data_IF_812827866931
#
_entry.id   IF_812827866931
#
_cell.length_a   1.000
_cell.length_b   1.000
_cell.length_c   1.000
_cell.angle_alpha   90.00
_cell.angle_beta   90.00
_cell.angle_gamma   90.00
#
_symmetry.space_group_name_H-M   'P 1'
#
loop_
_entity.id
_entity.type
_entity.pdbx_description
1 polymer ?
#
# COMPACT_ATOMS: atom_id res chain seq x y z
N UNK A 1 -4.13 -31.40 -10.24
CA UNK A 1 -6.02 -30.14 -9.41
C UNK A 1 -4.86 -29.05 -8.61
N UNK A 2 -4.95 -27.96 -8.51
CA UNK A 2 -3.90 -26.82 -8.01
C UNK A 2 -4.25 -26.80 -6.75
N UNK A 3 -2.84 -26.97 -5.86
CA UNK A 3 -2.63 -26.70 -4.42
C UNK A 3 -3.02 -25.33 -3.96
N UNK A 4 -3.68 -24.95 -3.42
CA UNK A 4 -3.70 -23.50 -2.69
C UNK A 4 -3.33 -23.78 -0.80
N UNK A 5 -2.21 -22.89 -0.66
CA UNK A 5 -1.78 -22.78 0.81
C UNK A 5 -2.02 -21.60 1.80
N UNK A 6 -2.15 -22.02 2.64
CA UNK A 6 -2.34 -20.50 4.02
C UNK A 6 -2.46 -21.10 5.28
N UNK A 7 -2.18 -19.49 6.31
CA UNK A 7 -2.04 -19.85 7.50
C UNK A 7 -3.18 -20.44 8.46
N UNK A 8 -2.90 -21.78 8.65
CA UNK A 8 -4.09 -22.66 9.42
C UNK A 8 -4.01 -21.66 10.73
N UNK A 9 -4.60 -22.59 11.82
CA UNK A 9 -5.25 -23.45 11.22
C UNK A 9 -6.68 -23.34 10.62
N UNK A 10 -8.11 -24.93 10.80
CA UNK A 10 -8.98 -24.49 9.82
C UNK A 10 -10.27 -23.81 10.50
N UNK A 11 -10.71 -22.66 9.51
CA UNK A 11 -11.90 -22.00 9.94
C UNK A 11 -10.85 -20.43 10.27
N UNK A 12 -9.66 -20.66 9.96
CA UNK A 12 -9.13 -18.56 9.84
C UNK A 12 -9.50 -17.80 8.93
N UNK A 13 -9.64 -16.89 8.74
CA UNK A 13 -9.85 -15.35 7.71
C UNK A 13 -9.08 -16.01 6.64
N UNK A 14 -7.49 -16.64 7.00
CA UNK A 14 -6.62 -17.04 5.75
C UNK A 14 -7.52 -18.24 5.18
N UNK A 15 -8.00 -19.02 5.53
CA UNK A 15 -9.11 -20.33 5.05
C UNK A 15 -9.66 -19.43 3.82
N UNK A 16 -10.77 -18.70 4.52
CA UNK A 16 -11.60 -17.92 3.83
C UNK A 16 -11.09 -17.25 2.44
N UNK A 17 -10.57 -16.68 2.85
CA UNK A 17 -9.02 -16.32 1.45
C UNK A 17 -9.41 -17.27 0.56
N UNK A 18 -8.17 -17.83 1.02
CA UNK A 18 -8.19 -19.63 -0.21
C UNK A 18 -9.38 -20.15 -0.59
N UNK A 19 -10.60 -19.58 -0.05
CA UNK A 19 -11.54 -20.35 -0.64
C UNK A 19 -12.51 -19.85 -1.75
N UNK A 20 -11.96 -18.28 -1.42
CA UNK A 20 -12.80 -17.73 -2.12
C UNK A 20 -12.11 -17.79 -3.64
N UNK A 21 -10.69 -17.73 -3.83
CA UNK A 21 -9.94 -17.97 -4.60
C UNK A 21 -10.04 -19.60 -5.41
N UNK A 22 -9.76 -20.48 -4.30
CA UNK A 22 -10.10 -22.10 -5.38
C UNK A 22 -11.37 -22.15 -5.27
N UNK A 23 -12.96 -21.00 -5.52
CA UNK A 23 -13.96 -21.49 -6.04
C UNK A 23 -14.25 -20.71 -7.51
N UNK A 24 -13.03 -20.09 -8.10
CA UNK A 24 -12.84 -19.95 -9.19
C UNK A 24 -12.37 -20.91 -10.04
N UNK A 25 -11.18 -21.89 -9.16
CA UNK A 25 -9.95 -22.42 -9.86
C UNK A 25 -10.34 -24.10 -9.29
N UNK A 26 -11.06 -24.74 -8.92
CA UNK A 26 -11.40 -25.55 -8.24
C UNK A 26 -10.37 -26.89 -7.64
N UNK A 27 -9.73 -25.85 -6.59
CA UNK A 27 -8.58 -25.85 -5.98
C UNK A 27 -8.81 -26.95 -4.70
N UNK A 28 -7.57 -27.69 -4.29
CA UNK A 28 -7.80 -28.22 -3.26
C UNK A 28 -6.20 -26.95 -2.13
N UNK A 29 -7.51 -26.83 -0.97
CA UNK A 29 -6.98 -26.27 -0.20
C UNK A 29 -5.90 -27.15 1.32
N UNK A 30 -4.86 -26.38 1.48
CA UNK A 30 -4.02 -27.08 2.05
C UNK A 30 -3.65 -26.03 3.35
N UNK A 31 -3.78 -26.17 4.83
CA UNK A 31 -3.22 -25.80 6.31
C UNK A 31 -1.97 -25.90 6.42
N UNK A 32 -1.32 -24.89 6.49
CA UNK A 32 0.06 -24.91 7.02
C UNK A 32 0.23 -24.27 8.33
N UNK A 33 1.48 -24.66 8.89
CA UNK A 33 1.99 -24.20 10.75
C UNK A 33 2.40 -22.30 10.64
N UNK A 34 3.09 -22.36 9.05
CA UNK A 34 3.40 -20.79 9.32
C UNK A 34 3.27 -20.11 7.88
N UNK A 35 3.32 -18.47 8.03
CA UNK A 35 4.15 -17.70 6.66
C UNK A 35 4.79 -18.47 5.85
N UNK A 36 6.14 -18.82 6.60
CA UNK A 36 7.14 -18.99 6.36
C UNK A 36 7.16 -20.52 5.58
N UNK A 37 6.32 -21.63 5.96
CA UNK A 37 6.18 -22.90 5.52
C UNK A 37 5.50 -22.78 4.21
N UNK A 38 4.40 -21.39 4.24
CA UNK A 38 3.65 -21.52 2.68
C UNK A 38 4.57 -20.74 1.51
N UNK A 39 5.64 -20.03 1.91
CA UNK A 39 6.79 -19.63 0.89
C UNK A 39 7.48 -20.57 0.79
N UNK A 40 7.94 -20.88 1.64
CA UNK A 40 8.92 -22.28 1.18
C UNK A 40 8.10 -23.61 0.62
N UNK A 41 6.70 -23.64 0.76
CA UNK A 41 6.03 -25.11 0.00
C UNK A 41 5.69 -24.66 -1.43
N UNK A 42 5.69 -23.33 -1.76
CA UNK A 42 5.55 -22.84 -3.31
C UNK A 42 6.83 -22.63 -4.09
N UNK A 43 8.19 -22.66 -3.49
CA UNK A 43 9.79 -22.64 -3.96
C UNK A 43 9.77 -23.87 -4.37
N UNK A 44 9.42 -24.78 -3.45
CA UNK A 44 9.38 -26.55 -2.88
C UNK A 44 8.90 -26.62 -4.55
N UNK A 45 7.86 -25.95 -5.21
CA UNK A 45 7.04 -26.58 -6.27
C UNK A 45 5.90 -27.48 -5.20
N UNK A 46 5.44 -27.86 -4.32
CA UNK A 46 4.80 -28.30 -3.32
C UNK A 46 3.15 -27.42 -3.52
N UNK A 47 3.24 -26.53 -3.53
CA UNK A 47 2.14 -25.42 -3.92
C UNK A 47 2.35 -24.61 -4.94
N UNK A 48 0.84 -24.55 -5.72
CA UNK A 48 0.80 -23.40 -6.67
C UNK A 48 0.88 -22.78 -6.56
N UNK A 49 -0.15 -22.10 -5.55
CA UNK A 49 -0.30 -20.97 -4.95
C UNK A 49 -0.39 -20.84 -3.28
N UNK A 50 0.10 -19.06 -2.78
CA UNK A 50 -0.56 -19.10 -1.14
C UNK A 50 -0.81 -18.13 -1.24
N UNK A 51 -1.78 -18.04 -0.24
CA UNK A 51 -2.91 -17.04 0.72
C UNK A 51 -1.91 -15.63 1.96
N UNK A 52 -1.25 -14.92 2.01
CA UNK A 52 -0.84 -14.55 2.37
C UNK A 52 -1.35 -12.94 3.07
N UNK A 53 -1.82 -12.84 4.27
CA UNK A 53 -2.37 -11.66 4.47
C UNK A 53 -1.34 -10.71 4.57
N UNK A 54 -1.65 -9.12 3.96
CA UNK A 54 -0.11 -8.31 4.10
C UNK A 54 -0.76 -6.85 4.74
N UNK A 55 -1.78 -7.23 4.99
CA UNK A 55 -2.33 -5.44 6.31
C UNK A 55 -4.00 -5.93 6.18
N UNK A 56 -4.04 -5.67 7.27
CA UNK A 56 -5.48 -4.97 8.39
C UNK A 56 -5.71 -4.00 8.26
N UNK A 57 -7.13 -3.00 8.02
CA UNK A 57 -7.20 -1.41 8.31
C UNK A 57 -7.53 -1.48 9.68
N UNK A 58 -7.49 -2.25 10.92
CA UNK A 58 -7.67 -1.99 12.22
C UNK A 58 -6.01 -2.08 12.64
N UNK A 59 -5.20 -3.05 12.48
CA UNK A 59 -3.82 -3.07 12.89
C UNK A 59 -2.79 -2.17 12.42
N UNK A 60 -2.21 -2.23 10.67
CA UNK A 60 -2.14 -1.99 9.96
C UNK A 60 -1.13 -3.24 9.06
N UNK A 61 -0.04 -3.52 8.57
CA UNK A 61 0.66 -4.24 8.13
C UNK A 61 1.26 -5.82 8.66
N UNK A 62 0.90 -6.82 8.21
CA UNK A 62 1.43 -7.85 8.87
C UNK A 62 2.97 -7.97 8.53
N UNK A 63 3.91 -7.56 9.48
CA UNK A 63 5.58 -7.37 9.11
C UNK A 63 5.81 -8.67 9.21
N UNK A 64 5.54 -9.62 9.04
CA UNK A 64 6.33 -11.13 9.19
C UNK A 64 6.10 -11.40 7.27
N UNK A 65 4.93 -11.10 7.01
CA UNK A 65 4.65 -10.66 5.53
C UNK A 65 5.32 -10.29 4.28
N UNK A 66 5.77 -8.95 4.95
CA UNK A 66 6.54 -8.13 4.41
C UNK A 66 7.63 -8.47 4.07
N UNK A 67 7.92 -8.60 5.37
CA UNK A 67 10.19 -9.43 5.21
C UNK A 67 9.93 -10.85 4.29
N UNK A 68 8.59 -11.25 4.36
CA UNK A 68 9.06 -12.73 3.74
C UNK A 68 8.93 -12.30 1.76
N UNK A 69 8.02 -11.19 1.39
CA UNK A 69 8.35 -10.29 -0.30
C UNK A 69 9.51 -9.90 0.12
N UNK A 70 9.57 -9.24 0.42
CA UNK A 70 10.84 -8.29 0.25
C UNK A 70 12.32 -9.18 0.30
N UNK A 71 12.60 -10.14 1.04
CA UNK A 71 13.77 -11.06 1.42
C UNK A 71 13.88 -12.65 1.11
N UNK A 72 12.87 -13.02 0.67
CA UNK A 72 12.63 -14.63 0.71
C UNK A 72 11.58 -15.04 -0.43
N UNK A 73 11.22 -14.02 -1.04
CA UNK A 73 10.47 -14.56 -2.38
C UNK A 73 11.31 -14.97 -3.28
N UNK A 74 12.27 -15.03 -3.41
CA UNK A 74 13.30 -15.25 -4.63
C UNK A 74 12.40 -16.89 -6.12
N UNK A 75 11.98 -15.95 -7.45
CA UNK A 75 11.69 -17.28 -7.98
C UNK A 75 9.51 -17.05 -7.82
N UNK A 76 9.39 -16.05 -6.91
CA UNK A 76 7.83 -15.96 -6.53
C UNK A 76 7.25 -14.69 -7.02
N UNK A 77 6.39 -14.40 -7.72
CA UNK A 77 5.55 -13.16 -7.97
C UNK A 77 4.00 -13.16 -6.94
N UNK A 78 3.75 -11.86 -7.04
CA UNK A 78 1.90 -11.94 -6.68
C UNK A 78 1.57 -12.14 -7.58
N UNK A 79 0.24 -12.74 -7.80
CA UNK A 79 -0.56 -13.07 -8.90
C UNK A 79 -2.10 -12.57 -8.59
N UNK A 80 -1.99 -12.05 -7.59
CA UNK A 80 -3.85 -11.70 -7.63
C UNK A 80 -3.52 -10.82 -5.99
N UNK A 81 -4.96 -10.26 -5.65
CA UNK A 81 -5.19 -9.72 -4.59
C UNK A 81 -6.52 -10.12 -4.19
N UNK A 82 -6.83 -10.22 -2.47
CA UNK A 82 -7.63 -10.26 -2.67
C UNK A 82 -7.95 -9.09 -1.19
N UNK A 83 -9.47 -8.72 -0.90
CA UNK A 83 -9.55 -7.62 0.57
C UNK A 83 -11.18 -8.79 0.75
N UNK A 84 -10.82 -9.56 1.91
CA UNK A 84 -12.12 -9.47 2.85
C UNK A 84 -12.30 -8.92 3.95
N UNK A 85 -13.69 -8.23 4.24
CA UNK A 85 -14.23 -7.89 5.70
C UNK A 85 -13.85 -8.80 6.63
N UNK A 86 -13.60 -8.88 7.79
CA UNK A 86 -13.11 -9.73 9.13
C UNK A 86 -14.64 -9.26 9.76
N UNK A 87 -15.55 -9.97 9.57
CA UNK A 87 -16.61 -10.22 10.52
C UNK A 87 -16.24 -11.36 11.84
N UNK A 88 -16.61 -10.95 12.75
CA UNK A 88 -16.43 -11.45 13.91
C UNK A 88 -17.65 -12.11 14.40
N UNK A 89 -18.37 -13.46 14.81
CA UNK A 89 -19.47 -14.14 15.42
C UNK A 89 -19.11 -14.54 16.64
N UNK A 90 -20.48 -14.18 17.50
CA UNK A 90 -20.28 -15.21 18.77
C UNK A 90 -20.64 -17.13 18.20
N UNK A 91 -19.90 -17.94 18.40
CA UNK A 91 -20.44 -19.04 18.67
C UNK A 91 -20.08 -20.09 19.84
N UNK A 92 -21.39 -21.28 19.67
CA UNK A 92 -21.35 -21.58 20.67
C UNK A 92 -21.91 -23.27 20.25
N UNK A 93 -21.85 -24.45 20.93
CA UNK A 93 -22.55 -25.03 20.61
C UNK A 93 -24.03 -25.66 20.49
N UNK A 94 -24.28 -25.97 19.77
CA UNK A 94 -25.79 -26.20 19.72
C UNK A 94 -26.68 -25.90 20.58
N UNK A 95 -26.80 -26.58 21.30
CA UNK A 95 -27.47 -26.98 22.81
C UNK A 95 -26.82 -25.24 24.23
N UNK A 96 -26.44 -24.68 23.98
CA UNK A 96 -25.90 -23.95 24.75
C UNK A 96 -26.78 -22.52 24.41
N UNK A 97 -27.41 -22.47 25.01
CA UNK A 97 -28.32 -21.03 25.20
C UNK A 97 -27.52 -19.68 25.55
N UNK A 98 -27.74 -18.29 24.83
CA UNK A 98 -27.38 -17.05 24.63
C UNK A 98 -27.03 -17.07 26.73
N UNK A 99 -28.13 -17.49 27.19
CA UNK A 99 -28.12 -16.75 28.63
C UNK A 99 -27.28 -17.68 29.80
N UNK A 100 -27.07 -18.67 29.40
CA UNK A 100 -25.91 -19.66 29.82
C UNK A 100 -24.35 -19.63 29.31
N UNK A 101 -24.17 -18.58 28.81
CA UNK A 101 -22.92 -18.54 28.56
C UNK A 101 -22.09 -17.82 29.73
N UNK A 102 -21.19 -18.98 30.42
CA UNK A 102 -20.58 -18.19 31.26
C UNK A 102 -18.69 -18.10 30.65
N UNK A 103 -18.87 -18.19 29.81
CA UNK A 103 -17.06 -18.28 29.37
C UNK A 103 -16.82 -17.83 28.18
N UNK A 104 -15.95 -16.67 27.38
CA UNK A 104 -16.29 -16.16 26.21
C UNK A 104 -14.66 -16.88 25.78
N UNK A 105 -14.51 -17.82 24.91
CA UNK A 105 -13.04 -17.94 24.65
C UNK A 105 -12.50 -16.96 22.88
N UNK A 106 -11.36 -16.52 22.76
CA UNK A 106 -11.19 -16.10 21.55
C UNK A 106 -9.25 -15.96 21.43
N UNK A 107 -8.60 -14.88 20.62
CA UNK A 107 -7.79 -14.35 20.30
C UNK A 107 -7.94 -12.78 21.37
N UNK A 108 -7.16 -12.55 21.96
CA UNK A 108 -6.97 -11.71 22.51
C UNK A 108 -7.46 -10.04 21.77
N UNK A 109 -7.01 -9.89 20.22
CA UNK A 109 -7.58 -9.38 19.58
C UNK A 109 -8.70 -9.32 19.62
N UNK A 110 -9.42 -10.67 19.15
CA UNK A 110 -10.92 -10.67 18.74
C UNK A 110 -11.66 -10.55 19.76
N UNK A 111 -11.60 -10.76 21.21
CA UNK A 111 -12.20 -9.81 22.64
C UNK A 111 -11.86 -8.63 22.55
N UNK A 112 -10.99 -8.08 22.39
CA UNK A 112 -10.71 -6.46 22.09
C UNK A 112 -11.50 -5.77 21.26
N UNK A 113 -11.75 -6.71 20.04
CA UNK A 113 -12.77 -5.87 18.93
C UNK A 113 -14.55 -6.55 18.89
N UNK A 114 -14.28 -6.78 20.06
CA UNK A 114 -15.96 -7.14 19.83
C UNK A 114 -16.65 -6.64 21.66
N UNK A 115 -15.90 -5.80 22.64
CA UNK A 115 -15.92 -5.50 23.46
C UNK A 115 -17.17 -5.27 23.99
N UNK A 116 -17.76 -4.05 23.13
CA UNK A 116 -19.11 -3.27 23.49
C UNK A 116 -20.43 -4.40 23.56
N UNK A 117 -20.23 -5.46 22.45
CA UNK A 117 -21.10 -6.53 22.42
C UNK A 117 -20.68 -7.62 23.72
N UNK A 118 -19.42 -7.53 24.25
CA UNK A 118 -19.39 -8.72 25.14
C UNK A 118 -19.97 -7.96 26.69
N UNK A 119 -19.66 -6.25 26.71
CA UNK A 119 -20.12 -5.95 28.04
C UNK A 119 -21.54 -5.31 28.06
N UNK A 120 -22.65 -5.55 26.97
CA UNK A 120 -23.73 -5.54 26.99
C UNK A 120 -24.71 -6.75 27.38
N UNK A 121 -24.50 -7.52 26.35
CA UNK A 121 -24.59 -9.06 26.46
C UNK A 121 -24.54 -10.01 27.74
N UNK A 122 -22.55 -10.45 28.17
CA UNK A 122 -22.41 -11.11 28.63
C UNK A 122 -21.06 -10.67 29.66
N UNK A 123 -22.40 -9.73 30.71
CA UNK A 123 -21.47 -9.13 31.69
C UNK A 123 -20.85 -10.17 32.88
N UNK A 124 -21.24 -11.38 33.14
CA UNK A 124 -20.85 -12.43 33.99
C UNK A 124 -19.83 -13.26 33.46
N UNK A 125 -19.91 -13.38 32.26
CA UNK A 125 -19.18 -14.05 31.22
C UNK A 125 -17.50 -13.72 31.44
N UNK A 126 -16.49 -14.84 31.76
CA UNK A 126 -15.21 -14.63 32.44
C UNK A 126 -14.48 -14.75 30.66
N UNK A 127 -13.29 -14.28 30.34
CA UNK A 127 -12.47 -13.84 29.08
C UNK A 127 -11.59 -15.06 28.65
N UNK A 128 -11.39 -15.89 28.19
CA UNK A 128 -10.06 -16.71 27.90
C UNK A 128 -9.26 -16.66 26.67
N UNK A 129 -8.33 -16.15 26.83
CA UNK A 129 -7.66 -15.74 25.76
C UNK A 129 -6.70 -17.31 25.36
N UNK A 130 -6.96 -17.40 23.77
CA UNK A 130 -6.01 -18.45 23.11
C UNK A 130 -5.55 -17.77 22.05
N UNK A 131 -4.71 -18.56 21.30
CA UNK A 131 -3.59 -18.24 20.25
C UNK A 131 -4.20 -17.91 18.73
N UNK A 132 -5.42 -18.36 18.66
CA UNK A 132 -6.24 -18.06 17.07
C UNK A 132 -7.85 -18.54 17.49
N UNK A 133 -8.97 -17.37 16.61
CA UNK A 133 -10.06 -17.58 16.85
C UNK A 133 -10.58 -18.71 15.98
N UNK A 134 -9.64 -19.50 15.12
CA UNK A 134 -10.25 -20.55 14.71
C UNK A 134 -9.89 -21.86 15.85
N UNK A 135 -8.52 -21.87 16.90
CA UNK A 135 -8.89 -22.46 18.08
C UNK A 135 -9.80 -22.70 19.08
N UNK A 136 -10.09 -20.82 19.41
CA UNK A 136 -11.30 -20.59 19.80
C UNK A 136 -12.84 -21.87 19.67
N UNK A 137 -12.63 -21.80 18.60
CA UNK A 137 -13.93 -22.57 17.94
C UNK A 137 -13.84 -24.12 18.04
N UNK A 138 -12.34 -24.20 18.19
CA UNK A 138 -12.15 -25.93 18.47
C UNK A 138 -12.51 -26.14 19.71
N UNK A 139 -11.89 -25.45 20.66
CA UNK A 139 -12.08 -25.37 21.93
C UNK A 139 -13.29 -25.65 22.30
N UNK A 140 -14.41 -24.69 22.09
CA UNK A 140 -15.73 -24.66 22.40
C UNK A 140 -16.42 -25.89 21.60
N UNK A 141 -16.07 -26.58 20.48
CA UNK A 141 -16.94 -27.41 20.12
C UNK A 141 -16.32 -28.61 21.12
N UNK A 142 -15.47 -29.06 21.23
CA UNK A 142 -15.00 -29.97 22.58
C UNK A 142 -15.12 -29.37 23.83
N UNK A 143 -15.37 -28.75 24.02
CA UNK A 143 -16.32 -28.09 25.53
C UNK A 143 -17.41 -28.99 25.87
N UNK A 144 -17.98 -28.58 27.21
CA UNK A 144 -18.91 -28.02 27.92
C UNK A 144 -20.05 -27.58 26.85
N UNK A 145 -21.26 -27.31 27.50
CA UNK A 145 -22.02 -26.13 27.15
C UNK A 145 -22.17 -25.10 28.08
N UNK A 146 -21.89 -24.18 27.34
CA UNK A 146 -21.68 -22.52 28.48
C UNK A 146 -20.74 -22.09 27.65
N UNK A 147 -20.12 -22.74 27.13
CA UNK A 147 -18.96 -21.47 26.57
C UNK A 147 -19.24 -21.38 25.04
N UNK A 148 -18.61 -19.79 24.75
CA UNK A 148 -19.12 -19.90 23.23
C UNK A 148 -17.53 -19.39 22.50
N UNK A 149 -17.62 -19.23 21.67
CA UNK A 149 -16.10 -18.61 21.00
C UNK A 149 -16.18 -17.50 20.05
N UNK A 150 -15.32 -16.72 20.05
CA UNK A 150 -15.23 -15.66 18.66
C UNK A 150 -14.76 -15.94 17.92
N UNK A 151 -15.40 -16.00 16.57
CA UNK A 151 -14.75 -16.65 15.58
C UNK A 151 -15.59 -16.18 14.33
N UNK A 152 -14.97 -16.93 13.10
CA UNK A 152 -15.65 -16.82 11.70
C UNK A 152 -16.75 -17.46 11.54
N UNK A 153 -17.69 -17.25 10.45
CA UNK A 153 -18.86 -18.16 10.37
C UNK A 153 -18.68 -19.37 9.62
N UNK A 154 -17.00 -19.37 8.99
CA UNK A 154 -16.53 -20.45 8.26
C UNK A 154 -16.09 -21.83 9.39
N UNK A 155 -15.60 -21.00 10.77
CA UNK A 155 -15.35 -21.94 11.99
C UNK A 155 -16.56 -22.82 12.27
N UNK A 156 -17.23 -21.77 12.49
CA UNK A 156 -18.87 -22.72 12.64
C UNK A 156 -19.40 -23.42 11.83
N UNK A 157 -19.45 -23.20 11.04
CA UNK A 157 -19.56 -24.71 9.84
C UNK A 157 -18.67 -26.09 9.97
N UNK A 158 -17.20 -25.64 10.21
CA UNK A 158 -16.25 -26.45 10.52
C UNK A 158 -16.48 -27.83 11.60
N UNK A 159 -16.92 -26.91 12.59
CA UNK A 159 -16.82 -26.99 13.87
C UNK A 159 -18.05 -27.38 14.92
N UNK A 160 -19.05 -26.99 13.81
CA UNK A 160 -20.87 -28.10 14.09
C UNK A 160 -21.19 -26.74 15.11
N UNK A 161 -20.73 -25.44 15.51
CA UNK A 161 -20.99 -24.50 16.36
C UNK A 161 -22.38 -23.93 15.65
N UNK A 162 -23.17 -23.17 16.42
CA UNK A 162 -24.06 -22.76 16.44
C UNK A 162 -23.56 -21.11 16.36
N UNK A 163 -24.25 -19.90 15.30
CA UNK A 163 -24.08 -18.46 15.87
C UNK A 163 -25.00 -17.68 16.78
N UNK A 164 -24.96 -17.50 17.84
CA UNK A 164 -25.43 -16.93 19.16
C UNK A 164 -26.05 -15.23 18.42
N UNK A 165 -24.37 -14.38 17.92
CA UNK A 165 -24.28 -13.28 17.39
C UNK A 165 -23.60 -12.92 16.18
N UNK A 166 -24.05 -12.45 15.23
CA UNK A 166 -23.80 -11.82 14.10
C UNK A 166 -22.99 -10.76 14.02
N UNK A 167 -21.76 -10.47 13.44
CA UNK A 167 -20.99 -9.43 13.01
C UNK A 167 -20.89 -8.19 14.67
N UNK A 168 -20.53 -9.05 15.60
CA UNK A 168 -20.38 -8.87 16.41
C UNK A 168 -19.02 -7.79 17.27
N UNK A 169 -18.79 -6.93 16.12
CA UNK A 169 -16.96 -6.25 16.10
C UNK A 169 -17.68 -4.88 16.30
N UNK A 170 -16.93 -4.25 17.23
CA UNK A 170 -17.29 -2.77 17.81
C UNK A 170 -17.06 -1.67 16.52
N UNK A 171 -16.13 -2.52 15.35
CA UNK A 171 -16.06 -1.95 14.11
C UNK A 171 -16.67 -2.63 12.71
N UNK A 172 -17.33 -2.15 11.82
CA UNK A 172 -17.74 -2.81 10.86
C UNK A 172 -17.22 -2.79 9.68
N UNK A 173 -15.93 -1.88 9.48
CA UNK A 173 -14.79 -1.47 8.51
C UNK A 173 -13.31 -2.21 8.52
N UNK A 174 -13.89 -3.51 9.29
CA UNK A 174 -12.71 -3.79 9.22
C UNK A 174 -12.42 -4.52 8.16
N UNK A 175 -11.29 -4.72 7.52
CA UNK A 175 -10.77 -5.63 6.35
C UNK A 175 -9.56 -5.75 6.48
N UNK A 176 -8.99 -7.03 5.58
CA UNK A 176 -7.67 -7.41 6.38
C UNK A 176 -7.53 -7.77 4.35
N UNK A 177 -6.63 -7.14 3.98
CA UNK A 177 -6.15 -7.39 2.37
C UNK A 177 -4.96 -8.69 2.65
N UNK A 178 -5.02 -9.33 1.48
CA UNK A 178 -4.32 -10.75 1.44
C UNK A 178 -3.54 -10.45 0.10
N UNK A 179 -2.43 -11.20 -0.36
CA UNK A 179 -1.86 -11.51 -1.48
C UNK A 179 -1.88 -13.04 -1.74
N UNK A 180 -2.03 -13.17 -3.37
CA UNK A 180 -1.69 -14.41 -3.62
C UNK A 180 -0.07 -14.44 -4.34
N UNK A 181 0.85 -15.32 -3.84
CA UNK A 181 1.93 -15.90 -3.77
C UNK A 181 1.97 -17.02 -5.22
N UNK A 182 2.57 -16.93 -6.18
CA UNK A 182 2.66 -17.91 -7.02
C UNK A 182 4.44 -17.95 -7.59
N UNK A 183 4.52 -19.05 -8.25
CA UNK A 183 5.86 -18.94 -9.11
C UNK A 183 5.63 -17.78 -10.26
N UNK A 184 6.60 -17.48 -10.90
CA UNK A 184 6.89 -16.13 -11.49
C UNK A 184 5.79 -16.39 -13.16
N UNK A 185 5.33 -15.36 -13.24
CA UNK A 185 4.34 -15.51 -14.59
C UNK A 185 2.85 -16.51 -13.94
N UNK A 186 3.04 -16.07 -12.80
CA UNK A 186 1.67 -16.43 -12.18
C UNK A 186 0.14 -16.09 -12.45
N UNK A 187 0.14 -15.17 -13.06
CA UNK A 187 -1.14 -13.93 -13.29
C UNK A 187 -2.23 -14.32 -13.85
N UNK A 188 -3.30 -13.91 -12.72
CA UNK A 188 -4.65 -14.59 -13.28
C UNK A 188 -5.50 -14.16 -13.99
N UNK A 189 -5.37 -12.90 -14.09
CA UNK A 189 -5.77 -11.38 -15.02
C UNK A 189 -5.18 -10.09 -15.78
N UNK A 190 -6.13 -9.45 -15.95
CA UNK A 190 -5.84 -7.74 -16.18
C UNK A 190 -5.13 -7.94 -15.30
N UNK A 191 -3.22 -7.12 -15.31
CA UNK A 191 -2.66 -6.32 -14.03
C UNK A 191 -3.22 -5.34 -14.39
N UNK A 192 -3.81 -4.37 -13.15
CA UNK A 192 -3.89 -3.05 -12.51
C UNK A 192 -3.34 -2.59 -11.40
N UNK A 193 -2.56 -3.52 -10.72
CA UNK A 193 -1.94 -2.64 -9.87
C UNK A 193 -0.46 -3.60 -9.95
N UNK A 194 0.57 -3.16 -9.44
CA UNK A 194 1.97 -3.58 -9.23
C UNK A 194 2.59 -2.96 -7.73
N UNK A 195 3.13 -4.20 -7.47
CA UNK A 195 4.04 -3.97 -6.12
C UNK A 195 5.35 -3.93 -5.88
N UNK A 196 6.01 -2.96 -5.62
CA UNK A 196 7.40 -2.88 -5.90
C UNK A 196 7.93 -3.11 -4.53
N UNK A 197 9.42 -3.28 -4.18
CA UNK A 197 10.54 -3.42 -2.92
C UNK A 197 11.23 -2.51 -3.31
N UNK A 198 11.63 -0.72 -3.27
CA UNK A 198 12.73 -0.36 -3.56
C UNK A 198 13.47 -0.03 -2.09
N UNK A 199 14.85 0.20 -2.37
CA UNK A 199 15.83 0.58 -1.09
C UNK A 199 16.77 1.99 -2.32
N UNK A 200 16.39 3.23 -1.56
CA UNK A 200 17.22 4.31 -1.86
C UNK A 200 18.99 4.50 -1.69
N UNK A 201 19.42 4.68 -2.23
CA UNK A 201 20.76 5.48 -1.85
C UNK A 201 21.00 6.18 -0.21
N UNK A 202 22.17 6.07 0.22
CA UNK A 202 22.06 6.53 1.63
C UNK A 202 22.18 8.21 1.63
N UNK A 203 21.57 8.82 1.16
CA UNK A 203 21.68 10.71 0.86
C UNK A 203 20.25 11.31 1.40
N UNK A 204 20.47 11.88 1.57
CA UNK A 204 18.67 13.11 1.82
C UNK A 204 18.14 13.26 0.76
N UNK A 205 16.57 13.11 0.60
CA UNK A 205 15.99 13.18 -0.69
C UNK A 205 16.01 12.01 -1.33
N UNK A 206 16.43 10.72 -1.22
CA UNK A 206 16.26 9.69 -2.31
C UNK A 206 14.79 9.23 -2.09
N UNK A 207 13.98 9.35 -0.90
CA UNK A 207 12.72 9.24 -1.33
C UNK A 207 12.16 9.86 -2.31
N UNK A 208 12.39 11.08 -2.00
CA UNK A 208 11.49 12.38 -2.63
C UNK A 208 11.91 11.57 -4.62
N UNK A 209 13.19 11.73 -4.41
CA UNK A 209 13.68 11.16 -6.06
C UNK A 209 12.79 9.99 -6.47
N UNK A 210 12.69 9.08 -5.57
CA UNK A 210 12.43 7.81 -6.22
C UNK A 210 10.53 8.12 -6.37
N UNK A 211 10.30 8.71 -5.56
CA UNK A 211 8.56 9.42 -6.09
C UNK A 211 8.22 9.94 -7.31
N UNK A 212 9.29 10.74 -6.96
CA UNK A 212 9.25 11.78 -8.31
C UNK A 212 9.55 11.17 -9.73
N UNK A 213 9.97 9.82 -9.99
CA UNK A 213 9.77 9.19 -11.28
C UNK A 213 8.46 8.69 -11.46
N UNK A 214 7.46 8.42 -10.53
CA UNK A 214 6.23 7.91 -10.71
C UNK A 214 5.44 9.17 -10.45
N UNK A 215 5.36 10.08 -10.02
CA UNK A 215 4.72 11.35 -10.32
C UNK A 215 4.90 12.23 -11.66
N UNK A 216 6.05 12.52 -11.78
CA UNK A 216 6.46 12.96 -13.61
C UNK A 216 5.45 12.18 -14.85
N UNK A 217 5.29 11.14 -14.23
CA UNK A 217 4.58 10.22 -15.51
C UNK A 217 2.69 10.26 -14.99
N UNK A 218 2.57 10.50 -13.98
CA UNK A 218 1.34 10.43 -13.81
C UNK A 218 0.70 9.19 -13.00
N UNK A 219 1.69 8.81 -12.32
CA UNK A 219 1.26 7.07 -12.09
C UNK A 219 1.20 7.45 -10.88
N UNK A 220 -0.48 7.06 -10.01
CA UNK A 220 -0.81 6.58 -8.94
C UNK A 220 -0.40 5.78 -7.87
N UNK A 221 0.07 5.93 -6.78
CA UNK A 221 0.61 5.19 -5.90
C UNK A 221 -0.48 4.73 -4.74
N UNK A 222 -0.70 3.87 -4.81
CA UNK A 222 -1.80 3.12 -3.65
C UNK A 222 -1.68 3.22 -2.73
N UNK A 223 -0.74 2.80 -2.01
CA UNK A 223 0.28 2.48 -0.77
C UNK A 223 1.97 2.71 -0.60
N UNK A 224 2.14 3.77 0.29
CA UNK A 224 3.63 3.71 0.55
C UNK A 224 3.90 2.93 2.15
N UNK A 225 5.08 2.39 2.39
CA UNK A 225 5.30 1.57 3.46
C UNK A 225 6.68 2.08 4.01
N UNK A 226 7.70 2.21 4.68
CA UNK A 226 9.05 2.58 5.13
C UNK A 226 9.01 1.48 5.95
N UNK A 227 10.21 1.04 5.79
CA UNK A 227 10.96 -0.63 7.10
C UNK A 227 12.11 -0.31 7.01
N UNK A 228 12.83 -0.77 8.35
CA UNK A 228 14.37 -0.76 8.49
C UNK A 228 14.82 -2.38 7.51
N UNK A 229 15.99 -1.81 6.89
CA UNK A 229 16.30 -2.92 5.80
C UNK A 229 16.48 -4.20 6.57
N UNK A 230 16.31 -3.86 7.60
CA UNK A 230 17.04 -5.65 8.93
C UNK A 230 18.45 -6.12 8.33
N UNK A 231 19.33 -5.40 7.52
CA UNK A 231 20.48 -5.71 6.97
C UNK A 231 21.65 -4.84 7.88
N UNK A 232 21.44 -3.81 7.80
CA UNK A 232 22.17 -2.76 8.78
C UNK A 232 21.17 -1.35 9.22
N UNK A 233 21.92 -0.72 10.49
CA UNK A 233 20.84 0.45 10.92
C UNK A 233 20.85 1.34 10.27
N UNK A 234 20.14 2.20 10.48
CA UNK A 234 20.25 3.30 8.79
C UNK A 234 19.56 2.88 7.66
N UNK A 235 19.46 2.12 6.64
CA UNK A 235 18.93 1.82 5.86
C UNK A 235 17.55 1.13 5.48
N UNK A 236 16.52 1.34 4.56
CA UNK A 236 15.40 1.61 4.97
C UNK A 236 15.19 0.52 3.38
N UNK A 237 14.06 -0.05 3.31
CA UNK A 237 13.27 -0.84 2.04
C UNK A 237 11.78 0.29 2.74
N UNK A 238 10.93 0.43 1.22
CA UNK A 238 9.52 1.08 1.10
C UNK A 238 9.23 0.25 0.09
N UNK A 239 8.14 -0.70 0.80
CA UNK A 239 6.52 -1.15 -0.06
C UNK A 239 6.14 -0.09 -0.92
N UNK A 240 6.00 -0.17 -2.02
CA UNK A 240 5.00 0.52 -3.03
C UNK A 240 4.24 -0.25 -3.90
N UNK A 241 2.59 0.53 -3.65
CA UNK A 241 1.63 -0.21 -4.74
C UNK A 241 1.61 1.00 -5.76
N UNK A 242 1.66 0.36 -7.15
CA UNK A 242 0.99 1.43 -8.15
C UNK A 242 0.04 1.39 -8.60
N UNK A 243 -0.74 1.99 -8.94
CA UNK A 243 -1.93 1.28 -10.22
C UNK A 243 -1.29 1.47 -11.26
N UNK A 244 -1.49 0.58 -12.28
CA UNK A 244 -0.37 0.40 -13.11
C UNK A 244 0.33 -1.12 -13.57
N UNK A 245 0.46 -1.60 -14.86
CA UNK A 245 1.30 -2.74 -14.50
C UNK A 245 2.80 -2.37 -15.24
N UNK A 246 3.50 -3.55 -14.91
CA UNK A 246 4.52 -3.35 -15.63
C UNK A 246 4.80 -3.85 -17.49
N UNK A 247 3.66 -3.53 -18.08
CA UNK A 247 3.54 -4.17 -19.65
C UNK A 247 3.40 -2.44 -19.96
N UNK A 248 2.84 -1.35 -19.22
CA UNK A 248 2.20 -0.40 -19.64
C UNK A 248 4.11 0.52 -19.82
N UNK A 249 4.12 1.62 -20.71
CA UNK A 249 4.89 2.65 -21.31
C UNK A 249 5.63 3.16 -19.75
N UNK A 250 4.62 3.82 -19.63
CA UNK A 250 4.73 4.67 -18.74
C UNK A 250 5.36 4.06 -17.26
N UNK A 251 4.61 3.43 -16.90
CA UNK A 251 5.77 2.10 -15.74
C UNK A 251 6.79 1.61 -15.77
N UNK A 252 7.31 1.42 -17.61
CA UNK A 252 8.26 0.47 -17.48
C UNK A 252 9.54 2.17 -17.47
N UNK A 253 9.15 3.52 -18.14
CA UNK A 253 9.74 4.08 -17.93
C UNK A 253 10.61 4.64 -16.24
N UNK A 254 9.18 4.85 -15.75
CA UNK A 254 9.24 4.60 -14.24
C UNK A 254 10.10 3.69 -13.58
N UNK A 255 10.23 2.52 -14.08
CA UNK A 255 11.32 1.88 -13.44
C UNK A 255 12.56 1.77 -14.00
N UNK A 256 13.01 2.55 -15.14
CA UNK A 256 14.13 2.79 -15.81
C UNK A 256 14.95 3.50 -14.95
N UNK A 257 13.85 5.05 -14.53
CA UNK A 257 14.43 5.72 -14.46
C UNK A 257 14.77 5.84 -12.77
N UNK A 258 14.06 4.78 -11.98
CA UNK A 258 14.64 4.61 -10.88
C UNK A 258 15.81 3.95 -10.76
N UNK A 259 16.40 3.04 -11.66
CA UNK A 259 17.51 2.44 -11.41
C UNK A 259 18.66 3.73 -11.06
N UNK A 260 18.70 4.58 -11.35
CA UNK A 260 19.57 5.67 -11.13
C UNK A 260 19.64 6.04 -9.85
N UNK A 261 18.11 6.09 -8.76
CA UNK A 261 18.06 6.63 -7.40
C UNK A 261 18.09 5.58 -6.57
N UNK A 262 18.04 4.41 -7.33
CA UNK A 262 17.63 3.00 -6.04
C UNK A 262 18.75 2.11 -5.83
N UNK A 263 19.09 1.71 -4.63
CA UNK A 263 20.29 0.61 -4.57
C UNK A 263 19.92 -0.90 -4.75
N UNK A 264 18.69 -0.62 -4.71
CA UNK A 264 17.45 -1.92 -4.93
C UNK A 264 16.29 -1.83 -5.46
N UNK A 265 16.10 -2.71 -6.17
CA UNK A 265 14.63 -2.47 -6.93
C UNK A 265 14.33 -3.81 -6.97
N UNK A 266 13.06 -4.66 -6.32
CA UNK A 266 12.43 -5.90 -7.10
C UNK A 266 10.60 -5.49 -7.34
N UNK A 267 10.90 -5.99 -8.07
CA UNK A 267 9.09 -6.11 -9.03
C UNK A 267 9.04 -7.27 -7.79
N UNK A 268 7.50 -7.06 -7.09
CA UNK A 268 6.76 -8.22 -6.58
C UNK A 268 5.48 -8.47 -7.70
N UNK A 269 5.27 -8.33 -8.42
CA UNK A 269 4.51 -8.77 -9.65
C UNK A 269 3.37 -7.61 -9.79
N UNK A 270 2.60 -7.98 -11.30
CA UNK A 270 1.83 -7.17 -11.30
C UNK A 270 0.19 -8.08 -11.29
N UNK A 271 -0.65 -7.33 -11.02
CA UNK A 271 -1.82 -8.40 -10.60
C UNK A 271 -2.84 -7.34 -10.84
N UNK A 272 -4.29 -8.34 -10.74
CA UNK A 272 -5.89 -8.00 -10.66
C UNK A 272 -5.63 -7.20 -9.35
N UNK A 273 -6.42 -6.71 -9.22
CA UNK A 273 -7.04 -5.29 -7.87
C UNK A 273 -8.34 -6.33 -7.70
N UNK A 274 -8.38 -6.43 -6.53
CA UNK A 274 -9.78 -7.05 -5.93
C UNK A 274 -10.62 -5.71 -5.99
N UNK A 275 -11.69 -6.03 -7.48
CA UNK A 275 -12.72 -5.71 -7.09
C UNK A 275 -13.85 -6.00 -6.08
N UNK A 276 -14.06 -5.33 -5.24
CA UNK A 276 -14.22 -5.84 -3.81
C UNK A 276 -15.73 -6.11 -4.13
N UNK A 277 -16.20 -6.92 -3.13
CA UNK A 277 -17.46 -7.35 -3.10
C UNK A 277 -18.78 -6.14 -2.87
N UNK A 278 -18.13 -4.89 -3.39
CA UNK A 278 -19.84 -3.62 -2.99
C UNK A 278 -20.38 -4.06 -3.68
N UNK A 279 -21.69 -4.25 -3.36
CA UNK A 279 -23.34 -3.46 -4.47
C UNK A 279 -22.66 -2.41 -5.03
N UNK A 280 -23.27 -2.17 -6.35
CA UNK A 280 -24.14 -1.17 -6.93
C UNK A 280 -23.10 0.14 -6.55
N UNK A 281 -21.93 0.40 -7.17
CA UNK A 281 -21.82 1.74 -7.84
C UNK A 281 -21.42 2.06 -8.65
N UNK A 282 -22.18 2.90 -9.37
CA UNK A 282 -21.88 3.39 -10.94
C UNK A 282 -20.55 3.37 -11.53
N UNK A 283 -20.25 2.41 -12.38
CA UNK A 283 -19.37 3.04 -13.49
C UNK A 283 -19.58 3.90 -13.87
N UNK A 284 -18.48 4.95 -13.39
CA UNK A 284 -18.23 6.57 -13.98
C UNK A 284 -17.36 6.28 -14.84
N UNK A 285 -17.01 5.68 -15.55
CA UNK A 285 -15.64 6.43 -16.77
C UNK A 285 -15.43 7.58 -16.34
N UNK A 286 -14.20 7.81 -16.01
CA UNK A 286 -13.91 9.35 -15.62
C UNK A 286 -12.93 9.47 -16.76
N UNK A 287 -13.29 10.60 -17.43
CA UNK A 287 -12.86 11.67 -17.76
C UNK A 287 -12.44 12.72 -17.37
N UNK A 288 -11.54 12.62 -17.44
CA UNK A 288 -11.15 14.13 -16.08
C UNK A 288 -11.57 15.49 -16.42
N UNK A 289 -12.85 15.40 -15.16
CA UNK A 289 -13.71 16.58 -15.55
C UNK A 289 -13.13 17.72 -15.22
N UNK A 290 -13.31 18.99 -16.20
CA UNK A 290 -12.88 20.82 -15.87
C UNK A 290 -12.64 20.75 -13.78
N UNK A 291 -13.28 20.75 -13.31
CA UNK A 291 -12.56 20.40 -11.86
C UNK A 291 -11.44 19.73 -11.45
N UNK A 292 -10.61 18.51 -12.15
CA UNK A 292 -9.38 17.94 -11.82
C UNK A 292 -8.41 18.73 -12.75
N UNK A 293 -8.39 18.96 -13.89
CA UNK A 293 -8.19 20.12 -14.52
C UNK A 293 -7.42 21.46 -14.17
N UNK A 294 -8.70 22.08 -13.35
CA UNK A 294 -8.48 23.15 -12.38
C UNK A 294 -7.34 22.77 -11.49
N UNK A 295 -7.61 21.97 -10.41
CA UNK A 295 -7.29 21.76 -9.67
C UNK A 295 -5.43 21.42 -10.29
N UNK A 296 -5.20 20.63 -11.11
CA UNK A 296 -4.08 20.39 -11.47
C UNK A 296 -3.14 22.01 -11.56
N UNK A 297 -3.92 22.79 -12.28
CA UNK A 297 -3.65 24.06 -12.89
C UNK A 297 -3.36 24.93 -11.55
N UNK A 298 -4.23 25.01 -10.39
CA UNK A 298 -4.01 25.58 -8.91
C UNK A 298 -2.75 24.97 -8.64
N UNK A 299 -2.40 23.52 -8.51
CA UNK A 299 -0.89 22.99 -8.17
C UNK A 299 0.22 23.35 -8.91
N UNK A 300 0.16 23.51 -10.08
CA UNK A 300 1.05 24.29 -10.68
C UNK A 300 1.90 25.52 -10.66
N UNK A 301 0.28 26.42 -10.66
CA UNK A 301 0.84 27.80 -10.15
C UNK A 301 1.28 27.72 -8.80
N UNK A 302 0.76 27.22 -7.73
CA UNK A 302 1.82 27.19 -6.30
C UNK A 302 3.41 26.79 -6.75
N UNK A 303 3.25 25.43 -7.94
CA UNK A 303 4.83 25.14 -7.91
C UNK A 303 5.81 26.66 -8.61
N UNK A 304 5.10 27.54 -9.17
CA UNK A 304 5.69 28.57 -9.74
C UNK A 304 6.19 29.18 -9.14
N UNK A 305 5.30 29.90 -8.04
CA UNK A 305 5.39 30.73 -7.10
C UNK A 305 6.78 29.98 -6.31
N UNK A 306 6.32 28.68 -5.51
CA UNK A 306 7.73 28.31 -4.68
C UNK A 306 8.96 28.40 -5.67
N UNK A 307 9.23 27.89 -7.13
CA UNK A 307 10.18 27.67 -7.60
C UNK A 307 10.81 29.22 -8.02
N UNK A 308 10.40 30.44 -8.03
CA UNK A 308 10.05 31.64 -8.56
C UNK A 308 11.01 32.10 -6.87
N UNK A 309 10.04 31.96 -5.55
CA UNK A 309 11.11 31.91 -4.28
C UNK A 309 12.07 31.48 -4.34
N UNK A 310 12.61 29.92 -4.45
CA UNK A 310 13.77 29.16 -4.66
C UNK A 310 14.94 30.39 -5.51
N UNK A 311 14.17 30.33 -6.99
CA UNK A 311 15.31 31.20 -7.66
C UNK A 311 15.99 32.66 -6.84
N UNK A 312 14.95 33.40 -6.45
CA UNK A 312 15.19 33.90 -5.60
C UNK A 312 16.53 34.22 -4.59
N UNK A 313 16.32 32.70 -3.66
CA UNK A 313 17.18 32.22 -2.92
C UNK A 313 18.54 32.49 -3.40
N UNK A 314 18.54 31.51 -4.46
CA UNK A 314 20.04 31.24 -5.10
C UNK A 314 20.86 32.52 -6.01
N UNK A 315 19.63 33.27 -6.14
CA UNK A 315 20.21 34.97 -7.02
C UNK A 315 20.92 35.82 -5.64
N UNK A 316 20.23 35.45 -4.65
CA UNK A 316 20.73 36.33 -3.27
C UNK A 316 22.14 35.74 -2.84
N UNK A 317 22.18 34.42 -2.91
CA UNK A 317 23.77 33.59 -2.45
C UNK A 317 24.76 34.03 -3.89
N UNK A 318 24.41 33.93 -5.26
CA UNK A 318 25.23 34.86 -6.07
C UNK A 318 25.40 36.01 -6.10
N UNK A 319 24.82 36.81 -5.27
CA UNK A 319 24.92 38.25 -5.07
C UNK A 319 25.70 38.30 -3.40
N UNK A 320 26.19 37.59 -3.03
CA UNK A 320 26.55 37.43 -1.72
C UNK A 320 27.86 36.87 -1.63
N UNK A 321 28.34 35.77 -2.71
CA UNK A 321 29.03 35.71 -3.24
C UNK A 321 30.02 36.40 -3.79
N UNK A 322 29.66 37.53 -5.03
CA UNK A 322 29.71 38.51 -6.12
C UNK A 322 30.78 39.63 -4.95
N UNK A 323 30.57 39.92 -3.98
CA UNK A 323 31.01 40.83 -3.37
C UNK A 323 32.11 42.07 -3.60
N UNK A 324 31.13 43.03 -4.35
CA UNK A 324 31.38 43.90 -5.19
C UNK A 324 31.67 44.04 -6.63
N UNK A 325 31.41 42.80 -7.29
CA UNK A 325 31.43 43.10 -8.96
C UNK A 325 30.42 42.93 -9.45
N UNK A 326 30.48 43.64 -10.67
CA UNK A 326 28.99 43.98 -11.55
C UNK A 326 27.59 42.85 -11.25
N UNK A 327 26.85 44.07 -10.68
CA UNK A 327 25.49 42.76 -10.57
C UNK A 327 24.96 42.48 -11.80
N UNK A 328 25.05 43.02 -12.79
CA UNK A 328 24.30 42.74 -14.18
C UNK A 328 25.49 41.83 -15.11
N UNK A 329 25.13 41.20 -15.88
CA UNK A 329 25.77 40.79 -16.49
C UNK A 329 25.06 40.54 -18.08
N UNK A 330 24.92 41.13 -19.09
CA UNK A 330 24.02 41.11 -20.67
C UNK A 330 24.59 40.12 -21.36
N UNK A 331 25.43 39.21 -21.06
CA UNK A 331 26.02 38.41 -22.22
C UNK A 331 25.27 37.04 -21.35
N UNK A 332 25.04 36.31 -19.96
CA UNK A 332 24.53 35.81 -19.15
C UNK A 332 23.05 35.54 -19.48
N UNK A 333 22.66 37.37 -19.27
CA UNK A 333 20.76 37.22 -19.96
C UNK A 333 20.59 36.81 -20.87
N UNK A 334 21.31 37.02 -22.03
CA UNK A 334 21.33 36.19 -23.14
C UNK A 334 21.08 34.86 -23.55
N UNK A 335 22.42 34.33 -22.86
CA UNK A 335 22.18 32.86 -23.26
C UNK A 335 20.81 32.17 -22.02
N UNK A 336 20.79 32.97 -21.45
CA UNK A 336 19.56 32.15 -20.72
C UNK A 336 18.17 32.50 -21.56
N UNK A 337 18.06 33.52 -22.13
CA UNK A 337 16.77 33.92 -22.70
C UNK A 337 17.12 32.97 -24.37
N UNK A 338 18.28 32.71 -24.71
CA UNK A 338 18.16 31.60 -26.09
C UNK A 338 18.45 30.32 -25.45
N UNK A 339 18.71 30.24 -24.30
CA UNK A 339 18.26 28.71 -23.69
C UNK A 339 16.88 28.44 -23.37
N UNK A 340 16.08 29.39 -23.20
CA UNK A 340 14.81 29.50 -22.41
C UNK A 340 13.69 29.14 -23.91
N UNK A 341 14.04 30.12 -24.23
CA UNK A 341 13.59 29.78 -26.40
C UNK A 341 13.64 28.26 -26.31
N UNK A 342 14.63 27.53 -26.62
CA UNK A 342 14.50 26.40 -27.35
C UNK A 342 14.07 25.72 -26.63
N UNK A 343 13.98 25.86 -25.32
CA UNK A 343 13.36 24.84 -24.55
C UNK A 343 12.07 24.86 -24.39
N UNK A 344 11.16 26.20 -24.51
CA UNK A 344 10.11 26.20 -24.98
C UNK A 344 9.72 25.90 -26.20
N UNK A 345 10.03 25.49 -27.28
CA UNK A 345 10.17 25.26 -28.63
C UNK A 345 9.78 23.56 -28.72
N UNK A 346 10.70 23.28 -27.70
CA UNK A 346 10.75 21.57 -27.79
C UNK A 346 9.68 21.45 -26.66
N UNK A 347 8.77 22.19 -26.24
CA UNK A 347 7.74 21.60 -25.31
C UNK A 347 6.31 21.88 -25.38
N UNK A 348 6.27 22.30 -26.83
CA UNK A 348 5.76 22.93 -27.50
C UNK A 348 4.20 24.15 -26.88
N UNK A 349 5.26 24.83 -26.15
CA UNK A 349 4.88 25.77 -25.46
C UNK A 349 5.49 27.33 -25.94
N UNK A 350 4.11 28.52 -26.61
CA UNK A 350 4.86 29.90 -27.11
C UNK A 350 5.84 30.32 -26.63
N UNK A 351 7.21 30.45 -27.62
CA UNK A 351 8.24 30.28 -27.20
C UNK A 351 7.96 32.58 -26.86
N UNK A 352 7.10 33.14 -27.25
CA UNK A 352 7.05 34.82 -27.13
C UNK A 352 6.52 34.51 -25.77
N UNK A 353 5.55 33.71 -25.02
CA UNK A 353 5.12 33.74 -23.99
C UNK A 353 6.36 33.89 -22.77
N UNK A 354 7.08 32.66 -22.87
CA UNK A 354 8.36 32.70 -21.99
C UNK A 354 9.26 33.51 -21.80
N UNK A 355 9.66 33.92 -23.11
CA UNK A 355 10.30 35.71 -23.21
C UNK A 355 9.86 36.36 -22.59
N UNK A 356 8.16 36.55 -22.56
CA UNK A 356 7.92 37.91 -21.98
C UNK A 356 7.92 37.89 -20.48
N UNK A 357 7.43 35.95 -20.17
CA UNK A 357 7.69 36.25 -18.32
C UNK A 357 9.00 36.54 -18.05
N UNK A 358 10.17 35.78 -18.79
CA UNK A 358 11.47 35.96 -18.47
C UNK A 358 12.11 37.45 -18.34
N UNK A 359 11.51 38.31 -19.22
CA UNK A 359 12.01 40.13 -19.19
C UNK A 359 11.02 40.73 -17.95
N UNK A 360 10.04 40.02 -17.40
CA UNK A 360 9.61 40.62 -16.13
C UNK A 360 10.43 40.28 -15.30
N UNK A 361 11.06 38.71 -14.94
CA UNK A 361 11.41 38.49 -13.73
C UNK A 361 12.90 38.58 -13.92
N UNK A 362 14.10 38.72 -14.84
CA UNK A 362 15.20 38.89 -15.08
C UNK A 362 15.37 40.60 -14.02
N UNK A 363 14.81 41.54 -14.62
CA UNK A 363 14.49 43.34 -13.61
C UNK A 363 14.30 42.80 -12.76
N UNK A 364 13.60 41.65 -11.80
CA UNK A 364 12.99 41.38 -10.45
C UNK A 364 14.46 41.29 -9.54
N UNK A 365 15.04 39.73 -10.41
CA UNK A 365 15.92 39.57 -9.80
C UNK A 365 16.94 40.06 -9.78
N UNK A 366 17.50 41.40 -10.70
CA UNK A 366 19.22 41.63 -10.45
C UNK A 366 18.60 42.80 -9.35
N UNK A 367 16.94 43.58 -9.58
CA UNK A 367 16.87 44.33 -8.52
C UNK A 367 16.89 43.96 -7.08
N UNK A 368 16.64 43.12 -6.58
CA UNK A 368 16.66 42.19 -5.63
C UNK A 368 18.35 41.77 -5.42
N UNK A 369 19.22 41.33 -6.19
CA UNK A 369 20.53 41.31 -5.90
C UNK A 369 21.07 43.04 -5.75
N UNK A 370 20.73 43.54 -6.45
CA UNK A 370 21.15 45.14 -6.10
C UNK A 370 20.97 45.85 -4.52
N UNK A 371 19.46 45.86 -4.14
CA UNK A 371 18.81 45.97 -2.62
C UNK A 371 20.01 45.33 -1.76
N UNK A 372 20.26 43.40 -1.98
CA UNK A 372 20.94 43.06 -1.16
C UNK A 372 22.68 43.08 -0.57
N UNK A 373 23.18 44.21 -1.81
CA UNK A 373 24.76 44.68 -1.64
C UNK A 373 24.39 46.36 -1.29
N UNK A 374 23.85 46.44 -1.19
CA UNK A 374 23.05 48.06 -0.58
C UNK A 374 22.69 47.84 0.95
N UNK A 375 22.36 47.00 1.76
CA UNK A 375 22.23 46.32 3.03
C UNK A 375 23.37 45.55 3.92
N UNK A 376 24.81 45.22 2.71
CA UNK A 376 26.04 44.40 3.62
C UNK A 376 26.65 45.77 3.28
#
# INVERSE_FOLDING_TARGET
>A
MMRIGYLGPKGTFSEQAARRLARADEARLVPLESLVDVVQAIQDGRLDRGVLPVENSGEGSVALTLDLLAFHSDGLEICAELVLPIRHHLLARPETEAGEVHTVVSHPQALAQCRAYLAEGYRGAAFREVVSTADAARIVADSEPGMAAIGTELAAEIYGLKVLGRDIADLRSNETRFLVLGAKGCRTGRPEKTSLVLSGSDHPGSLYLMLGEFARRGISLSRIESRPARTRLGRYIFFVDLIGSVDQPEVQEALAGLIAHCGFIRVLGSYPADSGSAGDTEEGSRVAGISDVRRDIDLLDDLLVELMAKRAALVRQIGALKAGAAVRDPKREAEIMERLKRLAERRDLDPQLVMQVYAILLPYYVRLQVNQQADT
#
